data_IF_522860932883
#
_entry.id   IF_522860932883
#
_cell.length_a   1.000
_cell.length_b   1.000
_cell.length_c   1.000
_cell.angle_alpha   90.00
_cell.angle_beta   90.00
_cell.angle_gamma   90.00
#
_symmetry.space_group_name_H-M   'P 1'
#
loop_
_entity.id
_entity.type
_entity.pdbx_description
1 polymer ?
#
# COMPACT_ATOMS: atom_id res chain seq x y z
N UNK A 1 -75.59 16.21 -28.30
CA UNK A 1 -74.26 15.88 -27.18
C UNK A 1 -73.99 14.85 -27.09
N UNK A 2 -72.72 14.23 -27.50
CA UNK A 2 -72.23 12.83 -27.42
C UNK A 2 -71.41 12.31 -26.39
N UNK A 3 -71.83 11.38 -25.54
CA UNK A 3 -71.65 10.87 -24.17
C UNK A 3 -70.57 10.14 -24.41
N UNK A 4 -69.44 10.33 -24.32
CA UNK A 4 -67.89 9.66 -24.54
C UNK A 4 -67.50 8.49 -23.03
N UNK A 5 -68.16 7.66 -23.00
CA UNK A 5 -68.00 6.64 -22.14
C UNK A 5 -66.43 6.45 -22.05
N UNK A 6 -66.17 7.04 -21.11
CA UNK A 6 -64.56 6.84 -20.34
C UNK A 6 -64.24 5.78 -19.56
N UNK A 7 -63.99 4.42 -20.30
CA UNK A 7 -63.64 2.82 -19.49
C UNK A 7 -62.19 3.36 -19.37
N UNK A 8 -61.69 3.25 -18.09
CA UNK A 8 -60.05 3.17 -17.66
C UNK A 8 -59.76 2.04 -17.98
N UNK A 9 -58.42 1.71 -18.84
CA UNK A 9 -58.03 0.53 -19.14
C UNK A 9 -57.85 -0.82 -17.87
N UNK A 10 -58.42 -1.94 -18.31
CA UNK A 10 -58.21 -2.74 -17.24
C UNK A 10 -56.87 -3.33 -16.88
N UNK A 11 -56.24 -2.87 -15.72
CA UNK A 11 -54.76 -3.51 -15.24
C UNK A 11 -55.44 -5.40 -14.74
N UNK A 12 -54.35 -5.88 -15.38
CA UNK A 12 -54.14 -7.27 -15.11
C UNK A 12 -53.90 -7.57 -14.01
N UNK A 13 -54.08 -8.69 -13.28
CA UNK A 13 -54.42 -8.88 -12.03
C UNK A 13 -52.54 -9.49 -11.72
N UNK A 14 -51.83 -9.69 -12.82
CA UNK A 14 -50.28 -9.99 -12.41
C UNK A 14 -49.48 -9.12 -12.49
N UNK A 15 -49.83 -7.43 -12.60
CA UNK A 15 -48.73 -6.58 -12.09
C UNK A 15 -48.93 -6.51 -10.82
N UNK A 16 -50.33 -6.73 -10.04
CA UNK A 16 -49.90 -6.29 -8.74
C UNK A 16 -49.11 -7.03 -7.66
N UNK A 17 -48.56 -7.69 -8.13
CA UNK A 17 -47.37 -8.27 -7.21
C UNK A 17 -45.73 -8.01 -7.83
N UNK A 18 -45.88 -7.20 -8.37
CA UNK A 18 -44.11 -6.72 -8.73
C UNK A 18 -43.96 -5.38 -8.72
N UNK A 19 -45.30 -4.49 -8.23
CA UNK A 19 -45.18 -2.66 -7.83
C UNK A 19 -44.54 -3.16 -5.78
N UNK A 20 -44.87 -3.88 -5.41
CA UNK A 20 -44.45 -3.92 -4.43
C UNK A 20 -42.75 -4.71 -3.82
N UNK A 21 -42.57 -6.04 -4.63
CA UNK A 21 -41.08 -5.87 -4.48
C UNK A 21 -39.89 -5.04 -5.37
N UNK A 22 -40.83 -3.92 -6.39
CA UNK A 22 -40.07 -2.93 -6.49
C UNK A 22 -39.57 -1.55 -5.69
N UNK A 23 -40.61 -1.70 -4.44
CA UNK A 23 -40.30 -0.46 -3.77
C UNK A 23 -40.39 -1.03 -2.02
N UNK A 24 -40.07 -2.51 -2.29
CA UNK A 24 -39.16 -2.95 -1.26
C UNK A 24 -37.69 -3.03 -1.32
N UNK A 25 -37.52 -2.78 -2.57
CA UNK A 25 -35.63 -2.60 -2.86
C UNK A 25 -35.48 -1.12 -2.46
N UNK A 26 -35.25 -0.09 -1.40
CA UNK A 26 -34.82 0.71 -0.87
C UNK A 26 -33.92 0.84 -1.86
N UNK A 27 -33.77 2.05 -2.54
CA UNK A 27 -32.64 2.48 -3.32
C UNK A 27 -31.50 2.72 -2.34
N UNK A 28 -30.32 1.76 -2.47
CA UNK A 28 -29.36 2.03 -1.55
C UNK A 28 -29.20 3.22 -1.49
N UNK A 29 -28.98 4.41 -0.17
CA UNK A 29 -28.91 5.49 0.27
C UNK A 29 -27.91 6.31 -1.11
N UNK A 30 -27.86 7.41 -2.01
CA UNK A 30 -27.02 7.95 -2.36
C UNK A 30 -26.28 8.34 -1.84
N UNK A 31 -24.75 7.70 -1.70
CA UNK A 31 -23.73 8.00 -0.51
C UNK A 31 -22.97 7.02 0.11
N UNK A 32 -23.28 5.95 -0.06
CA UNK A 32 -22.66 4.27 0.26
C UNK A 32 -21.35 4.32 -0.53
N UNK A 33 -20.68 4.87 -1.46
CA UNK A 33 -19.45 5.58 -1.82
C UNK A 33 -18.24 5.33 -0.36
N UNK A 34 -17.22 5.38 -0.54
CA UNK A 34 -16.15 5.20 0.89
C UNK A 34 -16.35 6.61 1.34
N UNK A 35 -16.61 6.47 2.52
CA UNK A 35 -17.17 8.09 3.47
C UNK A 35 -15.05 8.74 3.20
N UNK A 36 -15.74 9.88 3.15
CA UNK A 36 -14.81 10.82 2.88
C UNK A 36 -13.45 10.83 3.78
N UNK A 37 -13.41 10.09 5.24
CA UNK A 37 -12.45 9.79 5.87
C UNK A 37 -11.85 8.63 5.33
N UNK A 38 -12.13 7.70 4.66
CA UNK A 38 -11.74 6.56 3.86
C UNK A 38 -10.89 7.00 3.31
N UNK A 39 -11.36 8.04 2.31
CA UNK A 39 -9.95 8.36 0.79
C UNK A 39 -8.86 9.17 1.50
N UNK A 40 -8.97 9.83 2.61
CA UNK A 40 -8.21 10.71 3.13
C UNK A 40 -7.20 10.08 4.19
N UNK A 41 -7.95 9.21 4.48
CA UNK A 41 -6.40 7.67 5.94
C UNK A 41 -5.80 7.21 4.60
N UNK A 42 -6.69 6.65 3.34
CA UNK A 42 -5.78 5.96 1.94
C UNK A 42 -4.52 6.97 1.56
N UNK A 43 -4.66 7.98 1.21
CA UNK A 43 -4.16 8.99 0.57
C UNK A 43 -3.01 9.34 1.57
N UNK A 44 -3.16 9.80 2.86
CA UNK A 44 -2.60 9.90 3.87
C UNK A 44 -1.35 8.75 4.33
N UNK A 45 -1.92 7.64 4.07
CA UNK A 45 -1.43 6.12 4.53
C UNK A 45 -0.11 6.37 3.18
N UNK A 46 -0.98 6.51 1.70
CA UNK A 46 0.14 6.56 0.72
C UNK A 46 1.29 7.47 0.76
N UNK A 47 0.75 8.51 1.18
CA UNK A 47 2.19 10.02 1.51
C UNK A 47 3.17 9.41 2.86
N UNK A 48 2.67 8.31 3.39
CA UNK A 48 3.15 8.37 4.39
C UNK A 48 4.45 7.14 3.92
N UNK A 49 3.60 5.98 3.14
CA UNK A 49 4.71 5.30 2.84
C UNK A 49 5.39 5.83 1.20
N UNK A 50 5.28 6.82 0.80
CA UNK A 50 6.30 7.51 -0.51
C UNK A 50 7.27 8.38 0.80
N UNK A 51 7.04 8.70 2.13
CA UNK A 51 7.66 9.59 2.65
C UNK A 51 8.75 8.62 3.43
N UNK A 52 8.72 7.58 3.52
CA UNK A 52 9.26 6.52 4.47
C UNK A 52 10.44 5.71 3.04
N UNK A 53 9.90 5.13 2.11
CA UNK A 53 10.92 4.79 1.22
C UNK A 53 12.09 5.99 0.63
N UNK A 54 11.06 7.60 0.31
CA UNK A 54 11.99 8.28 0.01
C UNK A 54 13.39 8.74 1.07
N UNK A 55 12.85 8.45 2.03
CA UNK A 55 14.07 8.77 3.32
C UNK A 55 15.16 7.42 3.32
N UNK A 56 14.61 6.07 2.91
CA UNK A 56 15.14 4.81 3.00
C UNK A 56 16.41 5.15 1.54
N UNK A 57 15.92 5.56 0.67
CA UNK A 57 16.36 5.83 -0.65
C UNK A 57 17.65 6.45 -0.33
N UNK A 58 17.23 7.89 -0.14
CA UNK A 58 17.77 9.17 0.10
C UNK A 58 19.46 8.46 0.80
N UNK A 59 18.80 8.31 1.96
CA UNK A 59 20.33 7.54 3.21
C UNK A 59 20.95 7.06 2.82
N UNK A 60 20.24 6.00 1.35
CA UNK A 60 21.33 5.01 0.93
C UNK A 60 21.97 5.28 -0.06
N UNK A 61 21.88 6.53 -0.70
CA UNK A 61 22.47 7.03 -1.65
C UNK A 61 23.45 7.96 -1.24
N UNK A 62 23.07 8.66 -0.15
CA UNK A 62 24.33 9.33 0.49
C UNK A 62 25.27 8.76 1.08
N UNK A 63 25.31 7.66 1.39
CA UNK A 63 26.59 6.54 1.78
C UNK A 63 26.62 5.19 1.13
N UNK A 64 26.48 5.30 -0.09
CA UNK A 64 26.54 3.68 -0.83
C UNK A 64 27.82 2.55 -0.26
N UNK A 65 28.97 3.18 0.48
CA UNK A 65 29.56 2.22 1.12
C UNK A 65 28.68 1.74 2.41
N UNK A 66 27.57 2.48 3.17
CA UNK A 66 27.07 2.18 4.45
C UNK A 66 26.37 1.27 3.85
N UNK A 67 25.44 1.28 2.66
CA UNK A 67 24.41 0.49 2.62
C UNK A 67 25.07 -0.83 2.11
N UNK A 68 26.44 -1.06 1.47
CA UNK A 68 26.73 -2.46 1.00
C UNK A 68 27.42 -3.11 2.14
N UNK A 69 27.99 -2.12 3.28
CA UNK A 69 28.01 -2.43 4.55
C UNK A 69 26.47 -3.45 5.25
N UNK A 70 25.75 -2.66 4.96
CA UNK A 70 24.84 -2.68 5.87
C UNK A 70 24.16 -4.67 5.27
N UNK A 71 24.36 -4.38 3.72
CA UNK A 71 24.09 -5.92 3.18
C UNK A 71 24.57 -7.13 3.60
N UNK A 72 25.95 -6.83 3.34
CA UNK A 72 26.84 -7.73 3.77
C UNK A 72 26.89 -8.21 4.94
N UNK A 73 26.12 -7.35 6.25
CA UNK A 73 26.05 -7.62 7.31
C UNK A 73 25.12 -8.72 7.93
N UNK A 74 23.97 -8.94 7.24
CA UNK A 74 23.08 -10.03 7.33
C UNK A 74 23.86 -11.31 6.62
N UNK A 75 24.68 -11.33 5.69
CA UNK A 75 25.36 -12.62 5.48
C UNK A 75 24.67 -13.63 5.07
N UNK A 76 23.66 -12.99 3.91
CA UNK A 76 22.32 -13.67 3.41
C UNK A 76 22.81 -14.00 1.91
N UNK A 77 23.56 -12.94 1.57
CA UNK A 77 23.75 -13.37 0.12
C UNK A 77 25.37 -13.73 -0.49
N UNK A 78 25.89 -14.52 -1.21
CA UNK A 78 27.06 -14.79 -1.67
C UNK A 78 27.82 -13.58 -2.04
N UNK A 79 28.95 -12.84 -1.94
CA UNK A 79 29.95 -11.48 -2.13
C UNK A 79 29.43 -11.18 -3.43
N UNK A 80 29.32 -11.75 -4.48
CA UNK A 80 29.65 -11.23 -6.06
C UNK A 80 27.57 -10.59 -5.80
N UNK A 81 26.63 -11.17 -4.97
CA UNK A 81 25.47 -10.35 -5.07
C UNK A 81 25.26 -9.05 -4.13
N UNK A 82 26.21 -9.14 -3.06
CA UNK A 82 26.00 -8.03 -1.92
C UNK A 82 26.14 -6.33 -2.68
N UNK A 83 27.23 -6.43 -3.69
CA UNK A 83 27.26 -4.96 -4.16
C UNK A 83 26.12 -4.43 -5.32
N UNK A 84 25.70 -5.50 -5.83
CA UNK A 84 24.40 -5.10 -7.10
C UNK A 84 22.87 -5.14 -6.16
N UNK A 85 22.85 -5.45 -5.31
CA UNK A 85 21.99 -5.99 -4.46
C UNK A 85 21.51 -4.13 -3.83
N UNK A 86 22.57 -4.15 -2.77
CA UNK A 86 23.04 -2.73 -2.29
C UNK A 86 22.82 -1.67 -3.04
N UNK A 87 23.31 -1.34 -4.02
CA UNK A 87 23.18 -0.36 -5.37
C UNK A 87 21.77 -0.06 -5.72
N UNK A 88 21.14 -2.02 -6.56
CA UNK A 88 20.10 -1.27 -6.98
C UNK A 88 19.08 -1.08 -6.02
N UNK A 89 18.23 -1.75 -4.34
CA UNK A 89 17.69 -1.58 -3.46
C UNK A 89 17.24 0.12 -3.11
N UNK A 90 18.03 0.81 -3.21
CA UNK A 90 17.49 2.68 -3.29
C UNK A 90 17.33 2.93 -4.56
N UNK A 91 17.08 1.97 -5.50
CA UNK A 91 16.82 2.93 -6.62
C UNK A 91 15.02 1.73 -6.88
N UNK A 92 14.83 0.93 -6.25
CA UNK A 92 13.79 0.30 -6.05
C UNK A 92 12.87 1.55 -5.36
N UNK A 93 13.81 1.29 -4.07
CA UNK A 93 13.26 2.54 -2.82
C UNK A 93 12.38 3.61 -3.50
N UNK A 94 13.44 4.37 -4.59
CA UNK A 94 12.86 5.71 -4.71
C UNK A 94 11.70 5.65 -6.02
N UNK A 95 11.46 4.54 -6.91
CA UNK A 95 10.66 4.40 -8.24
C UNK A 95 9.39 4.16 -7.27
N UNK A 96 9.36 3.01 -5.79
CA UNK A 96 8.19 3.15 -5.08
C UNK A 96 7.94 4.56 -5.03
N UNK A 97 8.75 4.96 -4.09
CA UNK A 97 8.15 6.55 -3.36
C UNK A 97 7.76 7.35 -4.16
N UNK A 98 7.80 7.39 -5.66
CA UNK A 98 7.86 8.06 -6.86
C UNK A 98 6.25 7.77 -6.77
N UNK A 99 5.95 6.52 -7.32
CA UNK A 99 4.42 5.61 -7.64
C UNK A 99 3.75 6.06 -6.25
N UNK A 100 3.98 6.01 -5.66
CA UNK A 100 3.24 6.38 -3.92
C UNK A 100 2.83 7.92 -4.08
N UNK A 101 4.07 8.46 -4.53
CA UNK A 101 3.89 9.80 -3.92
C UNK A 101 2.82 10.42 -5.18
N UNK A 102 2.77 9.97 -6.37
CA UNK A 102 2.39 10.54 -7.56
C UNK A 102 0.64 10.22 -7.78
N UNK A 103 0.81 9.10 -6.84
CA UNK A 103 -0.71 7.28 -6.65
C UNK A 103 -0.82 7.40 -8.44
N UNK A 104 0.06 6.70 -9.07
CA UNK A 104 0.39 5.85 -10.44
C UNK A 104 0.86 4.55 -10.19
N UNK A 105 -0.52 3.75 -10.53
CA UNK A 105 -0.19 2.26 -10.19
C UNK A 105 -0.26 2.42 -8.80
N UNK A 106 -1.21 2.27 -8.13
CA UNK A 106 -1.02 2.65 -6.73
C UNK A 106 -1.30 1.26 -6.14
N UNK A 107 -1.61 0.41 -6.82
CA UNK A 107 -1.84 -0.96 -5.95
C UNK A 107 -0.47 -1.63 -6.16
N UNK A 108 0.16 -1.64 -7.65
CA UNK A 108 1.45 -2.00 -7.83
C UNK A 108 2.60 -2.20 -6.92
N UNK A 109 2.45 -0.93 -6.60
CA UNK A 109 3.35 0.04 -5.55
C UNK A 109 3.15 -0.28 -3.87
N UNK A 110 2.07 -0.39 -3.95
CA UNK A 110 1.60 -1.24 -2.67
C UNK A 110 2.31 -2.48 -2.60
N UNK A 111 1.97 -3.00 -3.07
CA UNK A 111 2.18 -4.82 -3.43
C UNK A 111 4.09 -4.93 -3.63
N UNK A 112 4.30 -3.84 -3.99
CA UNK A 112 5.91 -3.76 -4.33
C UNK A 112 6.70 -3.58 -2.80
N UNK A 113 5.84 -2.90 -2.51
CA UNK A 113 6.16 -2.46 -0.59
C UNK A 113 5.88 -3.47 0.41
N UNK A 114 4.90 -4.16 0.09
CA UNK A 114 4.84 -4.72 0.94
C UNK A 114 5.20 -6.16 0.89
N UNK A 115 5.96 -6.93 -0.50
CA UNK A 115 6.62 -7.67 -0.46
C UNK A 115 8.21 -7.02 0.16
N UNK A 116 8.75 -6.01 -0.06
CA UNK A 116 10.07 -5.31 0.22
C UNK A 116 9.97 -5.14 1.41
N UNK A 117 9.12 -4.72 2.36
CA UNK A 117 9.00 -4.89 4.07
C UNK A 117 8.90 -5.73 4.38
N UNK A 118 8.50 -7.05 3.75
CA UNK A 118 8.22 -8.57 4.07
C UNK A 118 9.82 -9.25 3.72
N UNK A 119 10.77 -9.16 2.76
CA UNK A 119 11.81 -9.31 2.64
C UNK A 119 12.31 -8.48 3.69
N UNK A 120 12.37 -7.19 4.36
CA UNK A 120 13.08 -6.86 5.22
C UNK A 120 12.95 -7.17 6.47
N UNK A 121 11.85 -7.96 6.88
CA UNK A 121 11.46 -8.39 8.21
C UNK A 121 11.93 -9.72 8.53
N UNK A 122 12.29 -10.65 7.18
CA UNK A 122 12.39 -11.74 7.34
C UNK A 122 13.95 -11.88 7.09
N UNK A 123 15.02 -10.79 6.28
CA UNK A 123 16.15 -10.75 6.62
C UNK A 123 16.83 -10.51 8.24
N UNK A 124 15.91 -9.40 8.98
CA UNK A 124 16.26 -8.37 10.13
C UNK A 124 15.75 -10.11 11.48
N UNK A 125 14.67 -10.81 11.21
CA UNK A 125 14.08 -11.73 11.46
C UNK A 125 15.43 -13.18 11.72
N UNK A 126 16.04 -13.83 10.94
CA UNK A 126 16.83 -14.82 10.41
C UNK A 126 18.12 -13.78 11.32
N UNK A 127 18.28 -12.50 11.05
CA UNK A 127 19.56 -11.90 11.68
C UNK A 127 19.75 -12.36 13.45
N UNK A 128 18.53 -11.80 14.05
CA UNK A 128 18.47 -12.26 15.27
C UNK A 128 18.25 -13.66 15.43
N UNK A 129 17.75 -14.72 14.68
CA UNK A 129 17.72 -16.00 15.57
C UNK A 129 19.25 -16.47 14.89
N UNK A 130 20.27 -16.00 14.24
CA UNK A 130 21.54 -16.40 14.16
C UNK A 130 22.46 -15.94 15.12
N UNK A 131 21.96 -15.00 16.52
CA UNK A 131 22.57 -13.52 17.34
C UNK A 131 23.47 -13.30 16.73
N UNK A 132 23.46 -12.53 15.30
CA UNK A 132 24.52 -11.70 14.93
C UNK A 132 23.87 -10.14 15.51
N UNK A 133 25.33 -9.47 15.90
CA UNK A 133 25.20 -7.90 15.96
C UNK A 133 25.43 -6.72 15.04
N UNK A 134 23.64 -6.57 14.13
CA UNK A 134 23.81 -5.85 13.30
C UNK A 134 22.59 -4.67 13.44
N UNK A 135 23.09 -3.73 13.04
CA UNK A 135 21.84 -2.68 12.48
C UNK A 135 21.26 -2.35 11.59
N UNK A 136 20.14 -2.82 11.25
CA UNK A 136 19.02 -2.86 10.00
C UNK A 136 19.73 -2.28 8.52
N UNK A 137 19.93 -0.83 8.51
CA UNK A 137 20.42 -0.02 7.72
C UNK A 137 19.52 0.32 6.95
N UNK A 138 18.08 -0.18 7.14
CA UNK A 138 16.86 0.37 6.36
C UNK A 138 16.62 1.85 6.41
N UNK A 139 17.17 2.85 6.62
CA UNK A 139 17.22 4.45 6.80
C UNK A 139 19.02 4.66 7.19
N UNK A 140 19.55 4.03 6.49
CA UNK A 140 21.13 4.60 6.36
C UNK A 140 22.08 3.56 7.97
N UNK A 141 23.30 4.05 7.72
CA UNK A 141 24.43 4.06 9.11
C UNK A 141 24.18 2.22 9.34
N UNK A 142 23.61 1.00 8.37
CA UNK A 142 23.52 0.06 8.97
C UNK A 142 24.66 -0.69 8.92
N UNK A 143 25.01 -1.99 9.28
CA UNK A 143 26.32 -3.02 9.25
C UNK A 143 26.50 -3.68 10.81
N UNK A 144 27.29 -4.13 10.56
CA UNK A 144 28.23 -4.65 12.26
C UNK A 144 27.66 -3.60 13.04
N UNK A 145 27.29 -3.72 14.62
CA UNK A 145 27.40 -3.02 15.68
C UNK A 145 27.54 -3.87 16.94
N UNK A 146 27.79 -3.44 17.98
CA UNK A 146 28.07 -3.57 19.37
C UNK A 146 27.20 -3.66 20.31
N UNK A 147 26.37 -4.21 21.27
CA UNK A 147 25.77 -4.34 22.17
C UNK A 147 24.10 -4.12 21.29
N UNK A 148 23.76 -3.89 20.46
CA UNK A 148 22.15 -4.30 19.62
C UNK A 148 21.63 -5.80 20.56
N UNK A 149 20.82 -5.56 21.22
CA UNK A 149 19.76 -6.85 21.83
C UNK A 149 18.38 -6.70 21.45
N UNK A 150 18.03 -7.61 22.05
CA UNK A 150 16.34 -8.19 21.30
C UNK A 150 15.55 -7.09 21.15
N UNK A 151 15.46 -5.81 22.25
CA UNK A 151 14.78 -4.53 21.47
C UNK A 151 14.98 -3.75 20.43
N UNK A 152 16.14 -3.59 20.40
CA UNK A 152 16.55 -3.12 19.13
C UNK A 152 15.53 -3.94 18.11
N UNK A 153 15.99 -5.18 17.43
CA UNK A 153 15.18 -6.36 16.57
C UNK A 153 13.89 -5.87 16.55
N UNK A 154 13.40 -6.12 17.76
CA UNK A 154 11.76 -6.20 17.83
C UNK A 154 11.25 -4.61 17.43
N UNK A 155 11.85 -3.48 17.77
CA UNK A 155 11.55 -2.55 17.30
C UNK A 155 11.41 -2.15 15.85
N UNK A 156 12.54 -2.45 15.19
CA UNK A 156 12.38 -2.83 13.63
C UNK A 156 11.19 -3.49 13.06
N UNK A 157 11.01 -4.57 13.67
CA UNK A 157 10.12 -5.60 13.16
C UNK A 157 8.48 -4.91 13.39
N UNK A 158 8.77 -4.38 14.78
CA UNK A 158 7.29 -3.37 14.85
C UNK A 158 6.38 -2.11 14.09
N UNK A 159 7.53 -1.67 13.62
CA UNK A 159 7.99 -0.27 12.56
C UNK A 159 7.66 -1.28 11.55
N UNK A 160 8.10 -1.83 10.74
CA UNK A 160 7.66 -2.73 9.48
C UNK A 160 6.76 -3.33 9.12
N UNK A 161 6.26 -3.83 10.24
CA UNK A 161 5.01 -4.46 10.58
C UNK A 161 3.96 -3.79 10.44
N UNK A 162 4.06 -2.27 11.01
CA UNK A 162 3.45 -1.34 10.83
C UNK A 162 3.27 -0.52 9.50
N UNK A 163 4.03 -0.48 8.67
CA UNK A 163 4.58 -0.10 7.57
C UNK A 163 3.66 -0.80 6.24
N UNK A 164 4.33 -2.55 6.44
CA UNK A 164 3.61 -3.74 5.77
C UNK A 164 2.06 -2.99 5.94
N UNK A 165 1.02 -3.02 7.45
CA UNK A 165 -0.12 -3.00 7.28
C UNK A 165 -0.52 -2.03 6.52
N UNK A 166 0.17 -0.50 6.49
CA UNK A 166 -0.90 0.25 5.41
C UNK A 166 0.08 -0.34 3.76
N UNK A 167 0.88 -0.62 3.53
CA UNK A 167 0.98 -1.61 2.19
C UNK A 167 -0.30 -2.00 1.52
N UNK A 168 -0.78 -3.30 2.58
CA UNK A 168 -1.98 -4.42 2.51
C UNK A 168 -2.81 -3.34 2.46
N UNK A 169 -3.42 -2.87 2.93
CA UNK A 169 -4.38 -2.01 3.57
C UNK A 169 -4.80 -0.91 1.65
N UNK A 170 -3.20 -0.56 1.28
CA UNK A 170 -3.52 0.20 0.16
C UNK A 170 -3.51 -0.81 -1.18
N UNK A 171 -3.06 -2.17 -1.06
CA UNK A 171 -2.97 -2.91 -2.46
C UNK A 171 -4.76 -3.05 -2.15
N UNK A 172 -5.08 -3.51 -1.08
CA UNK A 172 -6.49 -3.98 -1.12
C UNK A 172 -7.65 -3.05 -1.50
N UNK A 173 -7.39 -1.44 -1.19
CA UNK A 173 -7.93 -0.36 -1.27
C UNK A 173 -7.53 0.81 -1.63
N UNK A 174 -6.94 0.97 -3.05
CA UNK A 174 -6.17 1.60 -3.98
C UNK A 174 -7.12 2.75 -4.21
N UNK A 175 -8.20 2.80 -3.66
CA UNK A 175 -8.61 3.99 -3.96
C UNK A 175 -8.26 5.07 -3.16
N UNK A 176 -7.55 6.03 -3.70
CA UNK A 176 -7.28 7.45 -2.67
C UNK A 176 -7.77 9.02 -3.36
N UNK A 177 -8.09 10.37 -2.65
CA UNK A 177 -8.25 10.88 -3.10
C UNK A 177 -6.23 11.63 -3.62
N UNK A 178 -6.20 12.65 -5.20
CA UNK A 178 -5.50 13.03 -5.35
C UNK A 178 -3.90 12.25 -5.95
N UNK A 179 -4.96 10.70 -6.49
CA UNK A 179 -4.36 9.78 -7.44
C UNK A 179 -4.26 9.82 -8.58
N UNK A 180 -3.67 10.06 -9.63
CA UNK A 180 -3.32 10.15 -11.04
C UNK A 180 -4.60 9.24 -11.24
N UNK A 181 -4.23 7.73 -10.67
CA UNK A 181 -5.44 6.36 -11.06
C UNK A 181 -6.41 6.39 -11.23
N UNK A 182 -7.12 7.72 -10.16
CA UNK A 182 -8.30 8.05 -9.94
C UNK A 182 -8.95 8.94 -11.35
N UNK A 183 -7.91 9.64 -12.11
CA UNK A 183 -8.72 10.57 -12.85
C UNK A 183 -8.51 10.15 -14.03
N UNK A 184 -7.37 9.39 -14.70
CA UNK A 184 -7.39 8.07 -16.20
C UNK A 184 -8.60 7.23 -15.69
N UNK A 185 -9.42 6.69 -14.82
CA UNK A 185 -10.47 5.87 -14.92
C UNK A 185 -11.71 6.90 -15.17
N UNK A 186 -11.86 7.69 -15.16
CA UNK A 186 -12.74 8.72 -14.94
C UNK A 186 -13.01 9.38 -16.54
N UNK A 187 -12.01 9.11 -17.68
CA UNK A 187 -11.77 9.48 -18.80
C UNK A 187 -12.15 8.14 -19.69
N UNK A 188 -12.90 7.25 -19.48
CA UNK A 188 -12.98 6.14 -20.75
C UNK A 188 -14.63 6.74 -20.37
N UNK A 189 -14.92 6.79 -21.39
CA UNK A 189 -16.69 6.72 -22.05
C UNK A 189 -16.97 5.47 -21.82
#
# INVERSE_FOLDING_TARGET
MENVNYQPPRRHPEQRGTVWTDLAADPAPPGAGPTGWRLWAATTARLLLATVWAWAALAKISDPDAAVRAVRAYQLLPEALVRPVAWGLPFAELVLAVLLAVGLATRLAAVGSAVLLGLFMVAIAAAWARGLQIHCGCFGGGGPASGVDARDYLGELVRDAGLLAFAVLLAWRPRSRLALDSRLSSEEP
#
